data_IF_258735938796
#
_entry.id   IF_258735938796
#
_cell.length_a   1.000
_cell.length_b   1.000
_cell.length_c   1.000
_cell.angle_alpha   90.00
_cell.angle_beta   90.00
_cell.angle_gamma   90.00
#
_symmetry.space_group_name_H-M   'P 1'
#
loop_
_entity.id
_entity.type
_entity.pdbx_description
1 polymer ?
#
# COMPACT_ATOMS: atom_id res chain seq x y z
N UNK A 1 -24.97 -18.34 25.96
CA UNK A 1 -26.23 -18.22 25.79
C UNK A 1 -26.19 -16.20 25.54
N UNK A 2 -26.81 -15.67 24.76
CA UNK A 2 -26.82 -14.24 24.25
C UNK A 2 -27.19 -13.11 24.62
N UNK A 3 -26.52 -12.05 24.93
CA UNK A 3 -27.04 -10.98 24.63
C UNK A 3 -26.14 -9.37 24.46
N UNK A 4 -26.67 -9.18 23.38
CA UNK A 4 -26.09 -7.23 23.27
C UNK A 4 -25.03 -6.89 22.30
N UNK A 5 -24.63 -7.48 21.54
CA UNK A 5 -24.22 -6.67 20.51
C UNK A 5 -24.88 -5.29 19.87
N UNK A 6 -24.57 -4.06 20.73
CA UNK A 6 -25.44 -2.40 20.54
C UNK A 6 -24.85 -2.42 19.24
N UNK A 7 -25.17 -1.33 18.10
CA UNK A 7 -24.71 -0.76 17.19
C UNK A 7 -24.15 0.42 17.49
N UNK A 8 -22.82 0.44 17.02
CA UNK A 8 -22.65 1.90 16.55
C UNK A 8 -22.08 1.98 15.39
N UNK A 9 -23.74 2.07 15.01
CA UNK A 9 -23.32 3.09 13.26
C UNK A 9 -23.60 4.73 13.38
N UNK A 10 -22.78 5.37 12.87
CA UNK A 10 -22.71 6.42 13.10
C UNK A 10 -22.92 7.93 14.11
N UNK A 11 -21.69 8.75 13.90
CA UNK A 11 -21.67 9.86 14.01
C UNK A 11 -19.96 10.39 14.04
N UNK A 12 -19.39 11.39 13.49
CA UNK A 12 -19.72 11.80 12.39
C UNK A 12 -19.13 12.68 11.72
N UNK A 13 -19.14 13.28 10.34
CA UNK A 13 -18.77 14.27 9.75
C UNK A 13 -18.03 15.25 10.78
N UNK A 14 -16.87 15.47 11.14
CA UNK A 14 -16.44 16.79 11.14
C UNK A 14 -15.49 17.12 10.31
N UNK A 15 -15.79 18.73 10.13
CA UNK A 15 -14.90 19.38 9.20
C UNK A 15 -13.47 19.52 9.45
N UNK A 16 -12.83 19.54 7.81
CA UNK A 16 -11.35 20.54 8.01
C UNK A 16 -10.20 19.07 8.10
N UNK A 17 -9.75 19.00 7.02
CA UNK A 17 -8.67 18.17 6.99
C UNK A 17 -8.60 16.97 6.20
N UNK A 18 -8.07 17.12 4.54
CA UNK A 18 -7.91 15.71 4.08
C UNK A 18 -6.28 15.41 4.51
N UNK A 19 -6.98 14.02 5.08
CA UNK A 19 -5.95 13.04 5.06
C UNK A 19 -6.44 11.44 4.51
N UNK A 20 -5.92 11.42 3.83
CA UNK A 20 -6.23 9.89 2.83
C UNK A 20 -5.77 9.09 3.85
N UNK A 21 -6.84 8.48 4.80
CA UNK A 21 -6.52 7.06 5.87
C UNK A 21 -7.43 5.90 5.33
N UNK A 22 -6.72 5.14 4.88
CA UNK A 22 -7.12 3.92 4.17
C UNK A 22 -7.82 3.49 4.39
N UNK A 23 -8.42 2.82 5.08
CA UNK A 23 -9.98 1.90 5.42
C UNK A 23 -8.59 0.77 6.19
N UNK A 24 -8.25 0.80 7.13
CA UNK A 24 -7.49 0.07 8.16
C UNK A 24 -8.28 -1.43 8.88
N UNK A 25 -7.89 -2.14 8.48
CA UNK A 25 -9.62 -3.34 9.13
C UNK A 25 -8.89 -3.62 10.60
N UNK A 26 -9.41 -3.28 11.60
CA UNK A 26 -9.42 -3.53 12.96
C UNK A 26 -9.57 -5.04 13.33
N UNK A 27 -8.55 -5.54 14.18
CA UNK A 27 -8.65 -7.44 14.54
C UNK A 27 -9.42 -7.47 15.46
N UNK A 28 -10.48 -8.29 15.84
CA UNK A 28 -11.69 -8.45 16.99
C UNK A 28 -10.66 -9.52 17.52
N UNK A 29 -10.40 -9.46 18.52
CA UNK A 29 -9.88 -10.39 20.47
C UNK A 29 -9.42 -11.59 20.18
N UNK A 30 -9.07 -12.25 19.45
CA UNK A 30 -8.55 -13.57 18.90
C UNK A 30 -7.23 -12.96 18.37
N UNK A 31 -5.95 -13.06 19.41
CA UNK A 31 -5.21 -12.11 19.20
C UNK A 31 -4.07 -12.98 18.26
N UNK A 32 -4.23 -12.97 16.87
CA UNK A 32 -3.61 -12.97 15.83
C UNK A 32 -2.11 -12.42 15.82
N UNK A 33 -1.03 -12.24 16.67
CA UNK A 33 0.55 -11.47 16.33
C UNK A 33 0.43 -11.48 14.96
N UNK A 34 0.49 -10.33 14.61
CA UNK A 34 1.14 -10.04 13.26
C UNK A 34 2.81 -11.03 12.88
N UNK A 35 2.78 -11.45 11.40
CA UNK A 35 3.89 -11.66 10.63
C UNK A 35 5.12 -10.98 11.19
N UNK A 36 6.16 -11.36 10.99
CA UNK A 36 7.32 -10.61 11.31
C UNK A 36 7.32 -9.60 9.77
N UNK A 37 7.21 -9.91 8.68
CA UNK A 37 6.71 -8.94 7.50
C UNK A 37 5.86 -7.68 7.88
N UNK A 38 4.40 -7.88 8.85
CA UNK A 38 3.32 -7.46 8.96
C UNK A 38 4.34 -6.17 10.00
N UNK A 39 4.88 -7.00 10.94
CA UNK A 39 5.49 -5.76 11.47
C UNK A 39 6.81 -4.85 11.33
N UNK A 40 7.22 -5.53 10.39
CA UNK A 40 8.44 -4.50 9.31
C UNK A 40 7.61 -3.68 8.65
N UNK A 41 6.38 -3.92 8.09
CA UNK A 41 5.33 -2.98 6.80
C UNK A 41 4.84 -1.65 7.89
N UNK A 42 4.38 -2.18 9.53
CA UNK A 42 4.43 -1.10 10.13
C UNK A 42 5.10 -0.64 10.82
N UNK A 43 6.94 -0.47 10.36
CA UNK A 43 7.50 0.28 10.94
C UNK A 43 8.05 1.17 9.43
N UNK A 44 8.10 0.45 8.28
CA UNK A 44 7.95 1.06 6.99
C UNK A 44 6.69 1.99 7.41
N UNK A 45 5.95 2.26 7.68
CA UNK A 45 4.63 3.20 7.33
C UNK A 45 4.88 4.31 8.38
N UNK A 46 4.99 3.77 9.39
CA UNK A 46 4.96 4.66 10.66
C UNK A 46 6.76 5.31 11.34
N UNK A 47 7.76 5.11 10.52
CA UNK A 47 8.70 5.81 11.07
C UNK A 47 9.39 7.08 10.85
N UNK A 48 8.05 8.03 9.79
CA UNK A 48 8.49 9.18 9.83
C UNK A 48 7.35 9.81 10.90
N UNK A 49 6.53 8.88 11.69
CA UNK A 49 5.86 9.41 12.64
C UNK A 49 6.61 9.62 14.48
N UNK A 50 7.02 11.24 14.68
CA UNK A 50 7.95 10.99 15.95
C UNK A 50 7.27 10.56 16.79
N UNK A 51 5.88 10.73 17.22
CA UNK A 51 5.30 9.94 18.52
C UNK A 51 5.34 8.23 18.32
N UNK A 52 5.53 7.49 17.58
CA UNK A 52 5.94 6.55 16.73
C UNK A 52 6.74 5.74 17.07
N UNK A 53 8.11 6.68 16.94
CA UNK A 53 9.77 6.05 16.94
C UNK A 53 10.26 6.62 18.70
N UNK A 54 9.27 7.54 19.20
CA UNK A 54 9.30 8.07 20.67
C UNK A 54 8.94 6.78 21.12
N UNK A 55 7.82 5.79 20.74
CA UNK A 55 7.27 5.05 21.82
C UNK A 55 8.04 3.40 21.22
N UNK A 56 8.70 3.29 20.29
CA UNK A 56 9.66 2.46 20.35
C UNK A 56 10.94 2.70 20.98
N UNK A 57 11.57 3.87 21.16
CA UNK A 57 12.47 4.40 21.94
C UNK A 57 12.33 3.75 23.42
N UNK A 58 11.33 3.15 23.79
CA UNK A 58 11.09 3.18 25.08
C UNK A 58 11.69 1.31 25.06
N UNK A 59 11.52 0.83 23.83
CA UNK A 59 12.07 -1.19 24.03
C UNK A 59 13.94 -0.93 23.45
N UNK A 60 13.83 0.31 22.85
CA UNK A 60 14.80 0.36 22.01
C UNK A 60 15.60 1.67 21.80
N UNK A 61 16.79 2.40 22.73
CA UNK A 61 16.28 3.58 22.60
C UNK A 61 17.32 4.38 21.61
N UNK A 62 18.27 3.65 20.83
CA UNK A 62 18.90 3.50 19.42
C UNK A 62 17.82 3.92 18.20
N UNK A 63 16.72 3.10 18.04
CA UNK A 63 15.91 3.28 16.69
C UNK A 63 15.33 4.48 16.07
N UNK A 64 15.50 4.79 15.27
CA UNK A 64 15.17 5.61 14.20
C UNK A 64 14.33 5.79 13.21
N UNK A 65 13.65 6.93 12.34
CA UNK A 65 13.32 6.73 11.93
C UNK A 65 13.98 6.18 10.41
N UNK A 66 15.73 5.96 10.23
CA UNK A 66 16.39 5.72 9.31
C UNK A 66 16.94 3.91 9.27
N UNK A 67 16.68 3.56 10.51
CA UNK A 67 16.83 2.06 10.94
C UNK A 67 15.65 1.58 9.95
N UNK A 68 16.76 0.36 9.54
CA UNK A 68 16.10 -0.76 8.89
C UNK A 68 15.25 -1.09 8.87
N UNK A 69 13.91 -1.92 7.84
CA UNK A 69 12.62 -2.23 8.21
C UNK A 69 12.49 -3.62 8.71
N UNK A 70 14.17 -4.29 8.72
CA UNK A 70 13.82 -5.71 9.81
C UNK A 70 13.97 -5.15 11.33
N UNK A 71 15.10 -4.65 11.44
CA UNK A 71 15.35 -3.65 13.15
C UNK A 71 14.38 -3.51 13.49
N UNK A 72 13.65 -2.47 12.89
CA UNK A 72 12.37 -1.73 13.35
C UNK A 72 11.62 -2.68 13.24
N UNK A 73 11.09 -3.54 12.28
CA UNK A 73 9.90 -4.67 12.46
C UNK A 73 9.75 -5.39 13.99
N UNK A 74 11.04 -5.91 14.23
CA UNK A 74 11.54 -6.49 15.31
C UNK A 74 11.03 -5.63 16.67
N UNK A 75 11.79 -4.35 16.91
CA UNK A 75 11.27 -3.32 17.60
C UNK A 75 9.78 -3.34 18.10
N UNK A 76 9.06 -3.01 16.67
CA UNK A 76 7.64 -3.55 16.77
C UNK A 76 6.92 -4.14 17.21
N UNK A 77 7.35 -5.50 16.72
CA UNK A 77 7.01 -6.51 17.53
C UNK A 77 6.96 -6.47 18.77
N UNK A 78 8.09 -6.22 19.41
CA UNK A 78 8.33 -6.38 20.81
C UNK A 78 7.53 -5.20 21.97
N UNK A 79 7.20 -3.62 20.97
CA UNK A 79 6.25 -3.10 21.34
C UNK A 79 4.56 -3.18 21.05
N UNK A 80 4.16 -3.59 20.21
CA UNK A 80 3.24 -4.58 19.57
C UNK A 80 2.61 -5.31 20.80
N UNK A 81 3.46 -6.44 20.94
CA UNK A 81 2.76 -7.34 22.09
C UNK A 81 2.92 -7.36 23.77
N UNK A 82 3.70 -5.85 23.85
CA UNK A 82 3.51 -5.75 25.04
C UNK A 82 2.40 -4.69 25.81
N UNK A 83 2.03 -3.89 24.33
CA UNK A 83 0.78 -2.60 24.68
C UNK A 83 -0.52 -3.38 23.85
N UNK A 84 -1.60 -2.80 24.53
CA UNK A 84 -2.85 -3.06 23.98
C UNK A 84 -3.84 -2.69 24.59
N UNK A 85 -3.30 -0.88 24.89
CA UNK A 85 -3.90 0.13 24.49
C UNK A 85 -4.26 0.99 23.80
N UNK A 86 -5.53 2.14 23.44
CA UNK A 86 -5.55 2.48 22.78
C UNK A 86 -4.77 3.29 21.78
N UNK A 87 -3.65 3.77 22.64
CA UNK A 87 -2.62 4.24 21.47
C UNK A 87 -1.67 2.98 21.14
N UNK A 88 -1.71 1.77 21.16
CA UNK A 88 -1.14 0.75 20.63
C UNK A 88 -1.45 0.50 19.41
N UNK A 89 -3.16 0.78 19.33
CA UNK A 89 -4.31 0.21 18.52
C UNK A 89 -4.22 0.82 17.43
N UNK A 90 -3.32 2.11 17.27
CA UNK A 90 -3.16 3.44 16.08
C UNK A 90 -1.96 2.92 15.63
N UNK A 91 -1.14 2.19 15.78
CA UNK A 91 0.42 1.49 15.17
C UNK A 91 0.21 -0.23 14.88
N UNK A 92 -0.07 -0.86 15.72
CA UNK A 92 -0.43 -1.91 15.87
C UNK A 92 -1.65 -2.42 15.00
N UNK A 93 -1.61 -2.20 13.83
CA UNK A 93 -2.15 -2.53 12.55
C UNK A 93 -2.48 -3.29 11.52
N UNK A 94 -2.86 -3.93 10.80
CA UNK A 94 -2.78 -4.51 9.67
C UNK A 94 -2.40 -3.70 8.53
N UNK A 95 -1.66 -3.57 7.84
CA UNK A 95 -1.22 -3.02 6.80
C UNK A 95 -1.22 -3.60 5.41
N UNK A 96 -1.67 -3.44 4.43
CA UNK A 96 -1.81 -3.75 2.94
C UNK A 96 -0.20 -4.21 2.48
N UNK A 97 -0.21 -5.56 2.18
CA UNK A 97 1.16 -6.24 2.04
C UNK A 97 1.76 -6.48 0.46
N UNK A 98 0.64 -5.86 -0.54
CA UNK A 98 0.82 -6.18 -1.51
C UNK A 98 0.01 -4.58 -2.43
N UNK A 99 0.47 -4.29 -3.75
CA UNK A 99 0.00 -2.92 -4.35
C UNK A 99 -1.31 -3.29 -4.84
N UNK A 100 -1.68 -4.34 -4.77
CA UNK A 100 -3.72 -4.33 -5.24
C UNK A 100 -4.50 -4.44 -3.91
N UNK A 101 -3.70 -5.01 -2.65
CA UNK A 101 -4.13 -4.40 -0.99
C UNK A 101 -4.32 -3.19 -1.05
N UNK A 102 -3.14 -2.27 -1.09
CA UNK A 102 -3.07 -1.24 -0.75
C UNK A 102 -3.98 -0.12 -1.81
N UNK A 103 -3.86 -0.25 -3.06
CA UNK A 103 -4.78 0.17 -4.11
C UNK A 103 -6.69 0.22 -3.48
N UNK A 104 -6.80 -0.95 -3.14
CA UNK A 104 -7.94 -1.47 -2.87
C UNK A 104 -9.01 -1.19 -4.03
N UNK A 105 -8.88 -1.03 -5.28
CA UNK A 105 -9.75 -1.04 -6.35
C UNK A 105 -9.24 -1.91 -7.59
N UNK A 106 -10.07 -2.38 -8.31
CA UNK A 106 -9.57 -3.84 -9.53
C UNK A 106 -8.86 -2.95 -10.50
N UNK A 107 -8.23 -3.24 -11.42
CA UNK A 107 -7.50 -2.67 -12.71
C UNK A 107 -8.04 -2.18 -13.60
N UNK A 108 -8.08 -1.55 -14.73
CA UNK A 108 -9.05 -0.69 -15.63
C UNK A 108 -9.77 -1.98 -16.16
N UNK A 109 -10.85 -1.70 -16.92
CA UNK A 109 -11.75 -2.50 -17.47
C UNK A 109 -11.35 -1.80 -19.07
N UNK A 110 -11.35 -1.14 -19.24
CA UNK A 110 -10.84 0.03 -20.28
C UNK A 110 -9.51 -0.05 -20.80
N UNK A 111 -8.79 -0.58 -21.28
CA UNK A 111 -7.41 -0.59 -21.75
C UNK A 111 -7.48 0.33 -22.82
N UNK A 112 -8.28 0.63 -23.49
CA UNK A 112 -8.13 1.29 -24.54
C UNK A 112 -8.23 2.89 -24.60
N UNK A 113 -9.48 3.32 -23.01
CA UNK A 113 -8.88 4.76 -22.89
C UNK A 113 -7.88 4.94 -21.85
N UNK A 114 -7.61 3.50 -21.30
CA UNK A 114 -6.07 3.76 -20.09
C UNK A 114 -4.81 4.17 -21.58
N UNK A 115 -4.65 3.89 -22.24
CA UNK A 115 -3.79 3.72 -23.18
C UNK A 115 -3.73 5.26 -23.70
N UNK A 116 -5.09 5.85 -24.21
CA UNK A 116 -5.53 7.04 -24.82
C UNK A 116 -5.06 8.12 -23.98
N UNK A 117 -4.88 7.98 -22.54
CA UNK A 117 -4.89 8.93 -21.13
C UNK A 117 -3.33 8.82 -20.78
N UNK A 118 -2.70 7.76 -21.61
CA UNK A 118 -1.11 7.75 -21.00
C UNK A 118 0.32 8.10 -22.74
N UNK A 119 -0.85 7.75 -23.86
CA UNK A 119 -0.11 7.95 -24.84
C UNK A 119 0.59 9.25 -24.92
N UNK A 120 0.16 10.42 -24.78
CA UNK A 120 0.23 11.95 -25.14
C UNK A 120 1.24 11.89 -24.04
N UNK A 121 2.20 11.43 -22.88
CA UNK A 121 3.18 10.87 -21.94
C UNK A 121 3.87 10.57 -22.37
N UNK A 122 4.21 10.37 -23.67
CA UNK A 122 5.69 9.64 -24.23
C UNK A 122 6.95 9.39 -22.98
N UNK A 123 7.20 8.64 -22.33
CA UNK A 123 7.40 7.98 -21.18
C UNK A 123 8.74 7.18 -21.87
N UNK A 124 9.69 7.34 -22.02
CA UNK A 124 10.70 6.55 -22.62
C UNK A 124 10.60 5.00 -21.58
N UNK A 125 10.52 5.50 -20.48
CA UNK A 125 10.28 4.79 -18.83
C UNK A 125 9.20 3.72 -19.10
N UNK A 126 8.23 4.25 -19.64
CA UNK A 126 6.69 3.31 -19.97
C UNK A 126 6.85 2.61 -20.96
N UNK A 127 7.51 3.29 -22.48
CA UNK A 127 7.93 1.98 -23.36
C UNK A 127 8.63 0.76 -23.12
N UNK A 128 10.07 0.88 -21.70
CA UNK A 128 10.71 -0.15 -21.56
C UNK A 128 9.60 -0.87 -20.96
N UNK A 129 8.99 -0.45 -20.01
CA UNK A 129 8.30 -1.14 -19.22
C UNK A 129 7.25 -2.09 -20.24
N UNK A 130 6.32 -1.43 -21.37
CA UNK A 130 5.95 -2.43 -21.77
C UNK A 130 6.67 -3.20 -22.61
N UNK A 131 7.52 -2.91 -23.28
CA UNK A 131 8.56 -3.28 -24.13
C UNK A 131 9.11 -4.97 -23.43
N UNK A 132 8.93 -4.98 -22.01
CA UNK A 132 9.33 -6.34 -20.98
C UNK A 132 8.47 -7.29 -21.18
N UNK A 133 6.80 -6.62 -21.77
CA UNK A 133 5.58 -7.60 -21.63
C UNK A 133 5.87 -7.86 -23.24
N UNK A 134 6.10 -7.18 -24.31
CA UNK A 134 6.17 -7.53 -25.55
C UNK A 134 7.26 -6.40 -26.50
N UNK A 135 8.03 -7.42 -26.25
CA UNK A 135 9.66 -6.97 -27.08
C UNK A 135 9.28 -5.75 -27.85
N UNK A 136 8.40 -6.45 -29.30
CA UNK A 136 8.26 -6.06 -30.32
C UNK A 136 7.75 -4.42 -30.80
N UNK A 137 7.58 -3.79 -29.20
CA UNK A 137 6.50 -2.98 -29.36
C UNK A 137 7.41 -1.51 -29.50
N UNK A 138 7.28 -1.09 -30.82
CA UNK A 138 8.19 0.20 -31.02
C UNK A 138 7.73 1.32 -30.46
N UNK A 139 6.42 1.93 -30.21
CA UNK A 139 5.70 2.97 -29.46
C UNK A 139 4.53 2.55 -29.08
N UNK A 140 3.75 3.41 -28.09
CA UNK A 140 2.81 3.27 -27.56
C UNK A 140 1.93 4.18 -28.02
N UNK A 141 0.59 3.29 -28.90
CA UNK A 141 -0.18 4.26 -29.49
C UNK A 141 -2.24 4.09 -29.04
N UNK A 142 -2.25 4.85 -29.02
CA UNK A 142 -4.23 5.23 -29.52
C UNK A 142 -4.59 4.15 -30.11
N UNK A 143 -5.28 3.25 -29.51
CA UNK A 143 -6.38 2.31 -30.59
C UNK A 143 -5.41 1.43 -30.77
N UNK A 144 -4.22 0.60 -30.63
CA UNK A 144 -3.59 0.00 -30.85
C UNK A 144 -3.38 -1.18 -29.84
N UNK A 145 -3.94 -2.71 -30.23
CA UNK A 145 -4.01 -3.77 -29.56
C UNK A 145 -2.62 -3.70 -28.98
N UNK A 146 -1.55 -4.12 -29.50
CA UNK A 146 -0.44 -4.34 -28.92
C UNK A 146 0.08 -3.32 -27.78
N UNK A 147 -0.44 -1.90 -27.54
CA UNK A 147 -0.02 -1.18 -26.52
C UNK A 147 -1.21 -1.45 -25.19
N UNK A 148 -2.60 -1.81 -25.75
CA UNK A 148 -3.18 -2.12 -24.77
C UNK A 148 -2.68 -3.54 -24.22
N UNK A 149 -2.75 -4.36 -24.95
CA UNK A 149 -2.09 -6.00 -24.21
C UNK A 149 -0.45 -5.51 -23.37
N UNK A 150 0.00 -4.78 -23.90
CA UNK A 150 1.23 -4.86 -23.28
C UNK A 150 0.93 -4.06 -22.22
N UNK A 151 0.12 -2.48 -22.05
CA UNK A 151 -0.28 -2.11 -20.75
C UNK A 151 -0.95 -2.67 -19.37
N UNK A 152 -1.75 -3.78 -20.18
CA UNK A 152 -2.52 -4.82 -19.04
C UNK A 152 -1.70 -5.98 -18.61
N UNK A 153 -1.18 -6.40 -19.08
CA UNK A 153 0.16 -7.44 -18.93
C UNK A 153 1.11 -6.89 -18.23
N UNK A 154 1.39 -5.82 -18.39
CA UNK A 154 2.44 -5.00 -17.34
C UNK A 154 1.89 -4.71 -16.06
N UNK A 155 0.52 -3.86 -16.06
CA UNK A 155 0.32 -3.87 -14.79
C UNK A 155 -0.40 -4.74 -13.84
N UNK A 156 -1.12 -6.20 -14.47
CA UNK A 156 -1.14 -7.25 -14.08
C UNK A 156 0.23 -8.55 -13.26
N UNK A 157 0.99 -8.20 -14.09
CA UNK A 157 2.76 -8.38 -13.75
C UNK A 157 2.99 -8.42 -12.34
N UNK A 158 2.90 -7.06 -12.12
CA UNK A 158 3.00 -5.46 -11.13
C UNK A 158 2.32 -6.08 -9.78
N UNK A 159 0.93 -6.33 -10.27
CA UNK A 159 -0.35 -5.79 -9.47
C UNK A 159 -0.36 -6.68 -8.00
N UNK A 160 0.63 -8.01 -7.96
CA UNK A 160 0.85 -8.66 -6.10
C UNK A 160 2.28 -8.30 -6.14
N UNK A 161 3.11 -7.11 -6.32
CA UNK A 161 4.26 -6.37 -5.90
C UNK A 161 4.29 -6.34 -4.37
N UNK A 162 5.45 -6.64 -3.90
CA UNK A 162 5.14 -6.12 -2.03
C UNK A 162 5.62 -4.94 -2.09
N UNK A 163 5.13 -3.89 -0.96
CA UNK A 163 5.18 -2.93 -0.93
C UNK A 163 6.19 -2.88 0.28
N UNK A 164 7.11 -3.46 0.78
CA UNK A 164 7.94 -3.50 1.95
C UNK A 164 8.88 -2.76 1.33
N UNK A 165 9.04 -3.67 0.41
CA UNK A 165 10.53 -2.88 -0.89
C UNK A 165 10.32 -1.38 -1.48
N UNK A 166 11.43 -0.69 -1.59
CA UNK A 166 11.50 0.38 -2.04
C UNK A 166 10.96 0.65 -3.49
N UNK A 167 11.82 -0.42 -4.22
CA UNK A 167 11.04 -0.96 -5.85
C UNK A 167 9.52 -0.97 -5.81
N UNK A 168 8.87 -1.81 -4.44
CA UNK A 168 7.63 -1.60 -4.32
C UNK A 168 6.53 -0.22 -4.29
N UNK A 169 7.23 0.97 -3.28
CA UNK A 169 6.92 2.10 -3.54
C UNK A 169 6.76 2.82 -4.95
N UNK A 170 8.35 2.66 -6.21
CA UNK A 170 8.32 3.29 -7.38
C UNK A 170 7.15 2.41 -8.37
N UNK A 171 6.63 1.30 -8.34
CA UNK A 171 6.08 0.86 -9.10
C UNK A 171 4.67 0.96 -8.82
N UNK A 172 4.26 1.06 -7.18
CA UNK A 172 2.84 1.33 -7.01
C UNK A 172 2.32 2.54 -7.36
N UNK A 173 3.43 3.96 -7.19
CA UNK A 173 2.84 5.20 -8.52
C UNK A 173 2.87 5.22 -9.57
N UNK A 174 3.59 3.88 -10.38
CA UNK A 174 3.42 3.59 -11.84
C UNK A 174 1.93 3.17 -11.96
N UNK A 175 1.45 1.94 -11.33
CA UNK A 175 0.32 1.37 -11.41
C UNK A 175 -1.18 2.06 -10.83
N UNK A 176 -0.83 2.89 -10.08
CA UNK A 176 -1.75 4.16 -9.79
C UNK A 176 -2.17 4.74 -11.12
N UNK A 177 -0.91 5.57 -11.45
CA UNK A 177 -1.04 6.49 -12.81
C UNK A 177 -1.51 5.89 -13.98
N UNK A 178 -1.49 3.99 -14.12
CA UNK A 178 -1.56 3.80 -15.54
C UNK A 178 -2.43 2.63 -15.64
N UNK A 179 -2.68 2.03 -14.19
CA UNK A 179 -3.10 0.55 -14.71
C UNK A 179 -5.20 0.53 -14.00
N UNK A 180 -5.28 1.91 -12.98
CA UNK A 180 -6.58 2.10 -12.53
C UNK A 180 -7.76 2.87 -12.97
N UNK A 181 -8.65 2.97 -13.06
CA UNK A 181 -9.30 3.95 -13.46
C UNK A 181 -9.58 5.35 -12.65
N UNK A 182 -9.95 6.16 -13.54
CA UNK A 182 -9.75 7.35 -12.61
C UNK A 182 -10.51 7.56 -11.77
N UNK A 183 -10.83 8.46 -10.86
CA UNK A 183 -12.04 8.90 -10.34
C UNK A 183 -13.07 9.86 -10.98
#
# INVERSE_FOLDING_TARGET
MDAKLALFSALGASAGGMGAFGAYKLISKEQKAFTDEEYQLIFKEFKSNESFITALKTQKAEITKDSSNSEGGKVTKEWCLKHDSKEAKQWCVILPKTISEKIGKPLSSNWAERVKSITNKSDSALLNDLKSIKSGLSQIADGNQDSQDALKGWCESKWNTKVIDDEGNAIYTKIVNRCVDGQ
#
